data_IF_245376000402
#
_entry.id   IF_245376000402
#
_cell.length_a   1.000
_cell.length_b   1.000
_cell.length_c   1.000
_cell.angle_alpha   90.00
_cell.angle_beta   90.00
_cell.angle_gamma   90.00
#
_symmetry.space_group_name_H-M   'P 1'
#
loop_
_entity.id
_entity.type
_entity.pdbx_description
1 polymer ?
#
# COMPACT_ATOMS: atom_id res chain seq x y z
N UNK A 1 -0.21 -24.66 2.97
CA UNK A 1 -2.10 -25.32 2.96
C UNK A 1 -2.71 -24.49 2.59
N UNK A 2 -3.64 -24.61 1.70
CA UNK A 2 -4.70 -23.35 1.45
C UNK A 2 -5.92 -23.86 1.80
N UNK A 3 -6.47 -22.84 2.84
CA UNK A 3 -7.57 -22.95 3.44
C UNK A 3 -8.35 -21.93 2.69
N UNK A 4 -9.56 -22.17 2.40
CA UNK A 4 -10.96 -21.52 1.86
C UNK A 4 -11.46 -20.76 3.43
N UNK A 5 -11.02 -19.70 4.01
CA UNK A 5 -11.55 -19.44 5.41
C UNK A 5 -13.23 -19.01 4.97
N UNK A 6 -14.53 -19.13 5.89
CA UNK A 6 -15.61 -17.96 5.54
C UNK A 6 -15.53 -16.84 5.91
N UNK A 7 -16.28 -15.95 4.61
CA UNK A 7 -15.67 -14.50 4.49
C UNK A 7 -15.21 -14.28 3.25
N UNK A 8 -14.90 -14.78 2.21
CA UNK A 8 -14.46 -14.64 0.89
C UNK A 8 -12.93 -14.28 1.02
N UNK A 9 -12.51 -14.73 2.52
CA UNK A 9 -10.95 -14.63 2.53
C UNK A 9 -10.13 -15.86 1.85
N UNK A 10 -8.82 -15.61 1.61
CA UNK A 10 -8.00 -16.33 0.99
C UNK A 10 -6.38 -16.31 1.72
N UNK A 11 -5.93 -17.02 2.54
CA UNK A 11 -5.21 -17.32 3.70
C UNK A 11 -3.85 -18.76 2.87
N UNK A 12 -3.26 -17.95 2.69
CA UNK A 12 -1.77 -18.65 2.09
C UNK A 12 -0.56 -18.79 2.86
N UNK A 13 -0.24 -19.69 3.50
CA UNK A 13 1.09 -19.93 3.79
C UNK A 13 2.13 -21.07 3.05
N UNK A 14 3.17 -21.04 2.69
CA UNK A 14 3.98 -22.24 2.17
C UNK A 14 5.43 -21.52 1.63
N UNK A 15 6.61 -22.10 2.33
CA UNK A 15 7.73 -21.59 2.05
C UNK A 15 8.90 -22.22 1.57
N UNK A 16 8.00 -22.33 -0.44
CA UNK A 16 8.19 -22.70 -1.51
C UNK A 16 9.21 -21.92 -2.30
N UNK A 17 10.50 -22.99 -3.18
CA UNK A 17 10.68 -22.28 -4.51
C UNK A 17 9.74 -23.80 -5.24
N UNK A 18 9.12 -22.95 -6.50
CA UNK A 18 8.78 -22.18 -7.14
C UNK A 18 8.01 -20.93 -6.84
N UNK A 19 8.00 -19.46 -7.81
CA UNK A 19 7.26 -18.50 -7.40
C UNK A 19 5.73 -18.73 -7.40
N UNK A 20 5.12 -18.46 -6.36
CA UNK A 20 4.07 -18.39 -6.21
C UNK A 20 3.04 -18.15 -7.47
N UNK A 21 2.09 -19.27 -7.86
CA UNK A 21 1.44 -18.91 -9.13
C UNK A 21 0.45 -18.10 -8.76
N UNK A 22 0.40 -16.65 -8.12
CA UNK A 22 -0.89 -15.93 -8.36
C UNK A 22 -2.05 -15.94 -9.09
N UNK A 23 -1.29 -15.45 -10.32
CA UNK A 23 -2.19 -15.31 -11.17
C UNK A 23 -3.27 -16.97 -12.01
N UNK A 24 -2.47 -17.85 -11.39
CA UNK A 24 -3.47 -19.10 -11.75
C UNK A 24 -4.33 -19.83 -10.53
N UNK A 25 -4.26 -18.82 -9.12
CA UNK A 25 -5.01 -19.14 -8.19
C UNK A 25 -6.27 -18.30 -8.45
N UNK A 26 -7.60 -19.12 -7.52
CA UNK A 26 -8.96 -18.82 -8.00
C UNK A 26 -8.99 -17.95 -9.29
N UNK A 27 -8.95 -18.80 -9.91
CA UNK A 27 -9.24 -18.23 -11.98
C UNK A 27 -10.63 -17.54 -12.31
N UNK A 28 -11.49 -18.54 -11.35
CA UNK A 28 -12.92 -18.78 -11.52
C UNK A 28 -13.71 -17.94 -10.44
N UNK A 29 -13.33 -17.13 -9.75
CA UNK A 29 -13.33 -16.47 -8.32
C UNK A 29 -12.79 -15.29 -7.72
N UNK A 30 -11.84 -14.89 -8.49
CA UNK A 30 -10.81 -13.85 -7.85
C UNK A 30 -11.69 -12.58 -7.89
N UNK A 31 -12.64 -12.45 -8.71
CA UNK A 31 -13.84 -11.44 -9.13
C UNK A 31 -14.81 -11.22 -7.43
N UNK A 32 -14.83 -12.29 -6.75
CA UNK A 32 -15.32 -12.49 -5.40
C UNK A 32 -14.91 -12.30 -3.82
N UNK A 33 -13.06 -12.62 -4.40
CA UNK A 33 -12.03 -12.35 -3.57
C UNK A 33 -12.27 -10.73 -2.54
N UNK A 34 -12.77 -10.44 -1.70
CA UNK A 34 -12.79 -9.49 -0.83
C UNK A 34 -11.37 -9.20 0.17
N UNK A 35 -10.59 -10.27 0.50
CA UNK A 35 -9.78 -10.03 1.45
C UNK A 35 -8.52 -11.34 1.03
N UNK A 36 -7.65 -10.97 0.76
CA UNK A 36 -6.36 -11.48 0.09
C UNK A 36 -5.07 -11.42 1.09
N UNK A 37 -4.67 -12.81 1.95
CA UNK A 37 -3.70 -12.38 2.86
C UNK A 37 -2.71 -13.52 2.54
N UNK A 38 -1.34 -13.29 1.54
CA UNK A 38 -0.43 -14.25 1.64
C UNK A 38 0.93 -14.04 2.53
N UNK A 39 1.13 -15.56 3.30
CA UNK A 39 2.11 -14.92 4.49
C UNK A 39 3.62 -16.20 4.02
N UNK A 40 4.80 -15.39 3.52
CA UNK A 40 5.97 -16.69 3.92
C UNK A 40 5.77 -16.95 2.00
N UNK A 41 4.93 -16.93 1.26
CA UNK A 41 5.31 -17.37 0.04
C UNK A 41 6.07 -16.64 -1.04
N UNK A 42 6.57 -17.10 -2.01
CA UNK A 42 8.03 -16.16 -2.84
C UNK A 42 6.96 -15.88 -3.63
N UNK A 43 6.44 -14.34 -3.56
CA UNK A 43 6.55 -13.45 -4.75
C UNK A 43 7.50 -12.74 -5.53
N UNK A 44 8.97 -13.13 -5.37
CA UNK A 44 9.51 -12.18 -6.13
C UNK A 44 9.26 -11.55 -7.42
N UNK A 45 9.09 -10.40 -7.04
CA UNK A 45 8.54 -9.47 -7.98
C UNK A 45 7.01 -9.37 -8.08
N UNK A 46 6.63 -8.26 -7.89
CA UNK A 46 4.70 -8.39 -8.16
C UNK A 46 4.37 -7.05 -9.26
N UNK A 47 3.58 -7.27 -10.03
CA UNK A 47 3.44 -6.37 -11.07
C UNK A 47 1.40 -6.58 -11.28
N UNK A 48 1.54 -5.54 -12.15
CA UNK A 48 -0.78 -5.36 -11.97
C UNK A 48 -0.76 -6.64 -12.63
N UNK A 49 -0.47 -7.94 -13.05
CA UNK A 49 -0.29 -9.07 -13.88
C UNK A 49 -1.59 -9.67 -12.66
N UNK A 50 -0.21 -9.89 -11.26
CA UNK A 50 -0.74 -10.79 -10.34
C UNK A 50 -1.66 -10.23 -9.29
N UNK A 51 -2.20 -9.05 -9.91
CA UNK A 51 -3.87 -8.76 -9.65
C UNK A 51 -4.83 -8.70 -10.57
N UNK A 52 -4.49 -9.32 -11.58
CA UNK A 52 -5.87 -8.76 -12.61
C UNK A 52 -6.69 -10.39 -12.08
N UNK A 53 -7.85 -9.55 -12.16
CA UNK A 53 -9.73 -10.59 -11.61
C UNK A 53 -9.83 -10.45 -10.58
N UNK A 54 -8.40 -9.76 -8.98
CA UNK A 54 -8.89 -8.85 -8.08
C UNK A 54 -10.37 -7.63 -7.97
N UNK A 55 -11.14 -7.86 -8.70
CA UNK A 55 -11.94 -6.93 -9.00
C UNK A 55 -13.15 -6.48 -7.78
N UNK A 56 -12.99 -7.56 -6.81
CA UNK A 56 -13.74 -7.66 -5.24
C UNK A 56 -13.21 -6.73 -4.22
N UNK A 57 -11.59 -6.49 -4.50
CA UNK A 57 -10.20 -6.89 -3.43
C UNK A 57 -10.31 -5.36 -2.74
N UNK A 58 -10.70 -5.76 -1.09
CA UNK A 58 -10.71 -4.35 -0.53
C UNK A 58 -9.14 -4.74 0.67
N UNK A 59 -8.88 -5.41 1.16
CA UNK A 59 -8.01 -6.16 1.75
C UNK A 59 -6.79 -6.65 1.06
N UNK A 60 -5.81 -6.04 1.34
CA UNK A 60 -4.48 -6.79 0.40
C UNK A 60 -3.43 -7.16 2.09
N UNK A 61 -2.60 -8.16 2.35
CA UNK A 61 -2.17 -7.99 3.26
C UNK A 61 -0.68 -9.06 2.52
N UNK A 62 0.56 -8.62 2.75
CA UNK A 62 1.69 -8.96 2.09
C UNK A 62 2.61 -9.33 3.43
N UNK A 63 2.46 -10.55 3.95
CA UNK A 63 3.70 -10.39 4.84
C UNK A 63 4.66 -11.82 4.69
N UNK A 64 6.14 -11.11 4.92
CA UNK A 64 7.41 -11.78 4.40
C UNK A 64 7.29 -13.11 2.97
N UNK A 65 7.12 -12.22 1.77
CA UNK A 65 6.37 -13.11 0.62
C UNK A 65 7.68 -12.50 -0.21
N UNK A 66 9.30 -12.36 0.18
CA UNK A 66 10.18 -12.47 -0.32
C UNK A 66 10.07 -11.84 -1.67
N UNK A 67 9.44 -9.93 -1.51
CA UNK A 67 9.13 -9.31 -2.24
C UNK A 67 10.67 -8.92 -2.40
N UNK A 68 10.76 -8.56 -3.62
CA UNK A 68 12.08 -7.38 -3.61
C UNK A 68 12.32 -5.67 -4.49
N UNK A 69 11.23 -6.23 -5.10
CA UNK A 69 10.52 -5.11 -5.94
C UNK A 69 8.90 -4.84 -5.85
N UNK A 70 8.40 -3.89 -5.96
CA UNK A 70 6.98 -3.46 -6.46
C UNK A 70 6.93 -2.69 -7.74
N UNK A 71 6.05 -3.40 -8.70
CA UNK A 71 5.86 -2.58 -10.03
C UNK A 71 5.14 -1.13 -10.12
N UNK A 72 5.32 -0.58 -10.33
CA UNK A 72 4.71 1.27 -10.21
C UNK A 72 3.51 0.84 -10.88
N UNK A 73 2.98 -0.16 -11.48
CA UNK A 73 1.71 -0.44 -12.35
C UNK A 73 0.75 -1.35 -11.58
N UNK A 74 1.26 -2.06 -9.86
CA UNK A 74 1.01 -2.97 -9.53
C UNK A 74 -0.63 -3.11 -9.28
N UNK A 75 -1.40 -1.83 -9.38
CA UNK A 75 -2.70 -1.52 -8.70
C UNK A 75 -3.64 -0.91 -10.19
N UNK A 76 -2.91 -0.83 -10.99
CA UNK A 76 -3.66 -0.73 -12.42
C UNK A 76 -4.96 -1.40 -12.78
N UNK A 77 -4.63 -2.57 -12.50
CA UNK A 77 -5.98 -3.55 -12.77
C UNK A 77 -7.31 -3.67 -11.60
N UNK A 78 -6.81 -2.88 -10.41
CA UNK A 78 -7.85 -3.43 -9.28
C UNK A 78 -8.11 -2.00 -9.06
N UNK A 79 -7.75 -0.62 -9.36
CA UNK A 79 -7.83 0.86 -8.89
C UNK A 79 -8.21 1.40 -10.27
N UNK A 80 -8.94 3.14 -9.44
CA UNK A 80 -9.70 3.33 -10.64
C UNK A 80 -8.74 3.99 -10.98
N UNK A 81 -8.57 4.42 -12.19
CA UNK A 81 -8.07 5.36 -13.63
C UNK A 81 -8.89 6.55 -13.35
N UNK A 82 -8.69 7.59 -12.72
CA UNK A 82 -9.70 8.50 -12.20
C UNK A 82 -10.46 9.27 -13.13
N UNK A 83 -10.94 9.28 -13.92
CA UNK A 83 -11.70 9.93 -15.20
C UNK A 83 -12.10 8.89 -16.17
N UNK A 84 -12.36 7.81 -16.04
CA UNK A 84 -13.68 6.70 -16.41
C UNK A 84 -14.89 7.18 -15.81
N UNK A 85 -16.20 7.49 -16.72
CA UNK A 85 -17.06 7.34 -16.51
C UNK A 85 -17.43 6.11 -15.39
N UNK A 86 -18.18 5.93 -14.27
CA UNK A 86 -18.06 4.74 -13.51
C UNK A 86 -19.26 3.89 -14.17
N UNK A 87 -19.04 2.90 -15.36
CA UNK A 87 -19.51 2.26 -16.20
C UNK A 87 -20.20 1.18 -15.15
N UNK A 88 -20.68 1.11 -14.26
CA UNK A 88 -20.75 0.49 -13.58
C UNK A 88 -20.07 0.37 -12.49
N UNK A 89 -20.98 0.96 -10.56
CA UNK A 89 -20.10 0.85 -9.71
C UNK A 89 -19.76 -0.49 -9.16
N UNK A 90 -18.54 -1.07 -9.79
CA UNK A 90 -18.31 -2.13 -9.52
C UNK A 90 -16.76 -2.25 -9.25
N UNK A 91 -15.77 -0.64 -9.14
CA UNK A 91 -14.47 -0.65 -8.92
C UNK A 91 -14.01 -1.17 -7.58
N UNK A 92 -13.32 -1.97 -7.17
CA UNK A 92 -12.81 -2.06 -5.57
C UNK A 92 -12.21 -0.97 -5.43
N UNK A 93 -12.40 -0.26 -3.95
CA UNK A 93 -12.08 0.40 -3.64
C UNK A 93 -10.99 -0.46 -2.47
N UNK A 94 -9.89 -0.69 -2.90
CA UNK A 94 -8.46 -1.34 -2.08
C UNK A 94 -8.64 -0.53 -1.04
N UNK A 95 -8.93 -0.88 0.28
CA UNK A 95 -9.08 0.27 1.44
C UNK A 95 -7.71 -0.09 2.35
N UNK A 96 -6.83 -1.25 2.44
CA UNK A 96 -6.20 -1.62 3.42
C UNK A 96 -5.06 -2.50 2.65
N UNK A 97 -3.97 -1.49 3.04
CA UNK A 97 -2.67 -2.67 2.24
C UNK A 97 -1.80 -2.79 2.95
N UNK A 98 -1.42 -3.69 3.44
CA UNK A 98 -0.06 -4.67 4.02
C UNK A 98 1.05 -4.83 3.49
N UNK A 99 2.39 -4.62 3.21
CA UNK A 99 3.16 -5.09 2.81
C UNK A 99 4.39 -5.10 3.77
N UNK A 100 4.39 -5.73 4.35
CA UNK A 100 4.95 -6.01 5.90
C UNK A 100 6.70 -7.07 5.67
N UNK A 101 7.15 -6.71 6.66
CA UNK A 101 8.65 -8.07 6.50
C UNK A 101 9.40 -8.43 4.97
N UNK A 102 9.43 -7.58 3.99
CA UNK A 102 9.89 -7.81 2.56
C UNK A 102 11.64 -7.22 2.40
N UNK A 103 12.01 -7.42 1.17
CA UNK A 103 13.72 -7.42 0.98
C UNK A 103 13.41 -5.84 -0.07
N UNK A 104 12.41 -5.49 0.14
CA UNK A 104 12.27 -4.50 -0.74
C UNK A 104 13.01 -2.88 -0.21
N UNK A 105 14.21 -2.91 -1.16
CA UNK A 105 15.18 -1.50 -1.21
C UNK A 105 15.05 -0.17 -1.47
N UNK A 106 14.05 -0.27 -2.70
CA UNK A 106 13.35 1.10 -3.64
C UNK A 106 12.25 1.10 -3.90
N UNK A 107 11.53 1.85 -3.81
CA UNK A 107 9.76 2.14 -4.19
C UNK A 107 9.62 3.49 -5.08
N UNK A 108 8.73 3.36 -5.65
CA UNK A 108 7.99 4.87 -6.29
C UNK A 108 7.29 5.25 -5.71
N UNK A 109 6.58 5.99 -4.92
CA UNK A 109 5.00 6.27 -4.87
C UNK A 109 4.22 6.26 -5.61
N UNK A 110 4.25 6.75 -6.96
CA UNK A 110 3.63 6.59 -8.25
C UNK A 110 2.62 5.24 -8.00
N UNK A 111 3.15 4.44 -6.88
CA UNK A 111 2.60 2.72 -7.36
C UNK A 111 0.74 2.76 -6.31
N UNK A 112 0.80 3.79 -5.77
CA UNK A 112 -0.42 3.82 -5.05
C UNK A 112 -1.55 4.86 -5.71
N UNK A 113 -1.13 5.75 -6.90
CA UNK A 113 -1.88 6.54 -7.85
C UNK A 113 -2.98 6.20 -7.78
N UNK A 114 -3.26 4.48 -8.44
CA UNK A 114 -4.57 3.95 -8.32
C UNK A 114 -5.53 3.79 -7.72
N UNK A 115 -5.21 3.93 -6.18
CA UNK A 115 -5.48 3.86 -5.09
C UNK A 115 -5.89 4.72 -4.29
N UNK A 116 -5.06 5.58 -4.40
CA UNK A 116 -5.01 6.42 -3.43
C UNK A 116 -5.88 7.29 -2.40
N UNK A 117 -6.94 7.39 -3.77
CA UNK A 117 -8.16 8.75 -2.70
C UNK A 117 -8.74 7.24 -2.05
N UNK A 118 -8.93 6.08 -1.62
CA UNK A 118 -9.82 5.24 -1.00
C UNK A 118 -8.91 4.69 -0.21
N UNK A 119 -7.46 4.32 -0.20
CA UNK A 119 -6.58 3.88 0.36
C UNK A 119 -6.82 4.57 2.31
N UNK A 120 -6.84 3.42 3.04
CA UNK A 120 -7.78 3.74 4.27
C UNK A 120 -6.02 3.66 5.56
N UNK A 121 -5.48 2.52 5.10
CA UNK A 121 -4.34 1.91 5.62
C UNK A 121 -3.43 1.57 4.92
N UNK A 122 -2.26 2.40 5.06
CA UNK A 122 -1.43 1.37 4.52
C UNK A 122 -0.18 1.09 5.34
N UNK A 123 0.44 0.41 5.52
CA UNK A 123 1.31 -0.42 6.43
C UNK A 123 2.65 -1.09 5.30
N UNK A 124 3.72 -0.30 5.53
CA UNK A 124 5.54 -0.40 4.40
C UNK A 124 6.24 -0.88 5.70
N UNK A 125 5.79 -1.35 6.93
CA UNK A 125 6.78 -1.57 7.94
C UNK A 125 8.09 -2.54 7.82
N UNK A 126 9.15 -2.69 8.21
CA UNK A 126 10.22 -3.84 8.58
C UNK A 126 10.36 -4.29 6.80
N UNK A 127 10.49 -3.47 5.99
CA UNK A 127 11.51 -3.29 4.74
C UNK A 127 12.96 -2.44 4.60
N UNK A 128 13.06 -3.61 3.86
CA UNK A 128 14.81 -2.69 3.86
C UNK A 128 14.52 -1.36 3.08
N UNK A 129 13.76 -0.39 2.75
CA UNK A 129 13.99 0.80 2.20
C UNK A 129 14.88 1.72 2.47
N UNK A 130 16.01 2.03 1.09
CA UNK A 130 17.06 3.06 1.27
C UNK A 130 16.60 4.44 0.68
N UNK A 131 15.51 4.40 -0.82
CA UNK A 131 15.18 5.20 -1.49
C UNK A 131 13.58 5.51 -1.57
N UNK A 132 13.15 6.39 -1.34
CA UNK A 132 11.84 6.49 -2.42
C UNK A 132 11.70 7.37 -2.68
N UNK A 133 10.85 7.32 -4.04
CA UNK A 133 10.98 8.28 -4.80
C UNK A 133 9.56 8.01 -5.21
N UNK A 134 9.17 9.52 -6.34
CA UNK A 134 8.23 9.40 -7.05
C UNK A 134 7.46 10.25 -8.29
N UNK A 135 7.42 9.38 -9.34
CA UNK A 135 6.98 9.27 -10.77
C UNK A 135 5.95 9.99 -11.06
N UNK A 136 4.70 10.22 -10.16
CA UNK A 136 4.19 10.56 -10.15
C UNK A 136 4.08 11.79 -11.38
N UNK A 137 3.19 11.86 -12.07
CA UNK A 137 2.60 13.30 -12.70
C UNK A 137 1.50 13.43 -12.76
N UNK A 138 1.24 14.86 -13.66
CA UNK A 138 -0.10 15.74 -13.49
C UNK A 138 -1.57 14.65 -13.47
N UNK A 139 -1.28 13.27 -14.48
CA UNK A 139 -2.68 12.31 -14.68
C UNK A 139 -2.37 10.94 -13.88
N UNK A 140 -1.36 11.41 -13.05
CA UNK A 140 -1.14 10.13 -12.03
C UNK A 140 -0.73 10.61 -10.11
N UNK A 141 -1.25 11.58 -10.11
CA UNK A 141 -1.16 12.17 -8.74
C UNK A 141 -1.15 11.09 -7.75
N UNK A 142 -0.62 11.18 -6.83
CA UNK A 142 -1.00 10.52 -5.39
C UNK A 142 -1.82 11.10 -4.85
N UNK A 143 -2.92 10.82 -3.95
CA UNK A 143 -3.73 12.01 -3.19
C UNK A 143 -4.27 10.73 -2.08
N UNK A 144 -3.46 10.67 -0.95
CA UNK A 144 -4.10 9.91 0.52
C UNK A 144 -5.12 10.72 0.73
N UNK A 145 -6.70 10.61 0.27
CA UNK A 145 -7.68 11.51 0.61
C UNK A 145 -7.94 11.07 1.82
N UNK A 146 -8.24 9.91 2.14
CA UNK A 146 -9.03 8.97 2.83
C UNK A 146 -8.16 8.34 3.88
N UNK A 147 -7.08 8.24 3.87
CA UNK A 147 -6.11 7.42 4.74
C UNK A 147 -6.42 7.82 5.71
N UNK A 148 -6.14 7.21 7.28
CA UNK A 148 -6.43 7.10 8.53
C UNK A 148 -5.11 6.65 9.19
N UNK A 149 -4.39 5.53 8.95
CA UNK A 149 -3.70 5.08 8.80
C UNK A 149 -2.36 4.69 8.33
N UNK A 150 -1.14 5.44 8.64
CA UNK A 150 0.50 5.66 7.45
C UNK A 150 1.10 4.56 8.50
N UNK A 151 1.95 3.84 8.07
CA UNK A 151 2.87 3.17 8.86
C UNK A 151 4.06 3.10 8.41
N UNK A 152 5.31 2.83 8.43
CA UNK A 152 6.56 3.02 7.58
C UNK A 152 7.74 3.06 7.95
N UNK A 153 8.21 2.30 8.72
CA UNK A 153 9.54 2.26 9.66
C UNK A 153 10.39 1.36 8.51
N UNK A 154 11.41 2.33 7.79
CA UNK A 154 12.56 2.13 7.09
C UNK A 154 13.90 2.12 7.29
N UNK A 155 14.59 1.24 8.03
CA UNK A 155 15.48 1.32 8.85
C UNK A 155 16.93 2.07 8.63
N UNK A 156 16.32 2.51 6.89
CA UNK A 156 17.68 3.36 6.04
C UNK A 156 17.18 4.70 5.92
N UNK A 157 16.00 4.67 5.61
CA UNK A 157 15.93 6.21 5.47
C UNK A 157 16.02 7.39 6.72
N UNK A 158 16.71 7.87 6.20
CA UNK A 158 16.95 9.47 7.40
C UNK A 158 16.00 10.44 7.27
N UNK A 159 15.37 10.15 6.45
CA UNK A 159 14.55 11.57 5.91
C UNK A 159 13.23 11.07 5.37
N UNK A 160 11.52 11.70 5.42
CA UNK A 160 10.28 11.39 4.90
C UNK A 160 10.52 12.55 3.78
N UNK A 161 10.51 12.00 2.45
CA UNK A 161 10.32 12.77 1.01
C UNK A 161 9.16 13.97 1.39
N UNK A 162 9.33 15.09 0.81
CA UNK A 162 8.29 15.82 0.66
C UNK A 162 7.01 15.09 0.30
N UNK A 163 7.11 15.09 -1.03
CA UNK A 163 5.83 14.28 -2.09
C UNK A 163 5.14 13.07 -0.66
N UNK A 164 5.30 12.89 0.42
CA UNK A 164 4.58 11.85 0.80
C UNK A 164 3.88 12.52 1.52
N UNK A 165 4.58 13.69 2.79
CA UNK A 165 3.33 14.17 3.34
C UNK A 165 2.69 15.37 2.33
N UNK A 166 2.68 15.65 1.45
CA UNK A 166 1.93 16.60 0.86
C UNK A 166 0.87 15.67 -0.29
N UNK A 167 0.96 14.18 -0.11
CA UNK A 167 -0.08 13.67 -0.42
C UNK A 167 -1.11 13.52 0.91
N UNK A 168 -0.80 13.73 2.00
CA UNK A 168 -1.89 12.87 2.85
C UNK A 168 -2.68 14.04 3.16
N UNK A 169 -3.96 13.87 3.24
CA UNK A 169 -4.98 14.25 3.97
C UNK A 169 -4.80 14.78 5.50
N UNK A 170 -4.81 15.21 6.04
CA UNK A 170 -4.06 15.65 7.78
C UNK A 170 -5.64 15.39 8.25
N UNK A 171 -7.20 15.73 7.52
CA UNK A 171 -8.08 15.74 8.62
C UNK A 171 -8.62 14.27 8.83
N UNK A 172 -8.16 13.44 7.67
CA UNK A 172 -8.58 11.78 7.91
C UNK A 172 -7.29 10.77 8.96
N UNK A 173 -6.54 11.52 8.82
CA UNK A 173 -5.05 10.72 9.43
C UNK A 173 -5.04 10.66 10.68
N UNK A 174 -5.70 9.52 11.17
CA UNK A 174 -5.88 9.02 12.90
C UNK A 174 -4.71 8.15 13.29
N UNK A 175 -3.29 8.11 12.69
CA UNK A 175 -2.65 7.03 12.90
C UNK A 175 -1.33 7.50 12.13
N UNK A 176 0.07 8.20 11.92
CA UNK A 176 1.27 7.85 11.61
C UNK A 176 2.57 7.54 12.00
N UNK A 177 2.70 6.88 11.58
CA UNK A 177 4.40 6.45 12.32
C UNK A 177 5.72 6.66 11.04
N UNK A 178 6.85 7.46 11.76
CA UNK A 178 7.52 7.40 11.01
C UNK A 178 9.05 7.91 12.00
N UNK A 179 8.49 6.81 12.86
CA UNK A 179 9.98 7.03 13.78
C UNK A 179 11.32 6.11 12.79
N UNK A 180 12.82 7.02 13.79
CA UNK A 180 13.46 6.84 12.50
C UNK A 180 13.48 8.21 11.83
N UNK A 181 12.94 8.53 11.18
CA UNK A 181 13.04 9.19 10.40
C UNK A 181 12.75 11.18 10.80
N UNK A 182 13.53 12.07 9.60
CA UNK A 182 13.76 13.00 9.76
C UNK A 182 12.31 13.49 8.72
N UNK A 183 12.04 14.90 8.96
CA UNK A 183 11.50 16.05 7.93
C UNK A 183 12.23 17.12 7.42
N UNK A 184 12.24 16.61 6.16
CA UNK A 184 13.33 17.57 5.55
C UNK A 184 13.10 19.36 5.83
N UNK A 185 11.90 19.66 6.08
CA UNK A 185 11.72 21.11 6.12
C UNK A 185 10.69 21.41 7.58
N UNK A 186 10.85 22.32 7.79
CA UNK A 186 9.88 23.23 9.41
C UNK A 186 8.39 22.83 8.35
N UNK A 187 7.97 21.83 8.65
CA UNK A 187 6.52 21.39 8.09
C UNK A 187 5.37 22.20 9.61
N UNK A 188 5.16 23.02 9.55
CA UNK A 188 4.30 24.15 10.25
C UNK A 188 2.99 23.76 9.70
N UNK A 189 2.57 22.14 10.73
CA UNK A 189 1.43 21.96 10.73
C UNK A 189 0.47 23.26 11.61
N UNK A 190 -0.67 23.80 10.57
CA UNK A 190 -1.36 24.89 11.13
C UNK A 190 -2.55 23.84 11.82
N UNK A 191 -2.33 24.06 13.51
CA UNK A 191 -2.92 23.29 14.33
C UNK A 191 -4.26 23.60 14.59
N UNK A 192 -4.88 22.37 14.15
CA UNK A 192 -6.07 21.74 14.24
C UNK A 192 -6.25 20.79 14.83
N UNK A 193 -6.46 21.13 16.11
CA UNK A 193 -6.76 19.96 17.43
C UNK A 193 -7.10 18.87 17.04
N UNK A 194 -6.17 17.75 16.97
CA UNK A 194 -6.09 16.10 16.44
C UNK A 194 -4.99 15.41 17.33
N UNK A 195 -5.41 14.37 17.89
CA UNK A 195 -4.19 13.58 18.59
C UNK A 195 -3.64 13.24 17.52
N UNK A 196 -3.25 13.01 16.75
CA UNK A 196 -2.57 12.53 14.86
C UNK A 196 -1.07 13.44 15.24
N UNK A 197 -1.41 14.86 15.78
CA UNK A 197 -0.42 15.73 15.61
C UNK A 197 0.66 15.73 16.63
N UNK A 198 0.25 15.08 18.06
CA UNK A 198 1.16 15.10 18.87
C UNK A 198 2.70 14.40 18.72
N UNK A 199 2.40 13.30 17.63
CA UNK A 199 3.45 12.59 17.02
C UNK A 199 3.77 12.78 16.53
N UNK A 200 3.52 13.84 15.21
CA UNK A 200 5.15 14.94 14.26
C UNK A 200 5.58 15.65 15.16
N UNK A 201 5.01 16.24 16.13
CA UNK A 201 5.11 17.52 16.47
C UNK A 201 6.52 17.19 17.45
N UNK A 202 6.47 15.82 17.92
CA UNK A 202 7.67 15.57 18.95
C UNK A 202 9.02 14.96 17.96
N UNK A 203 8.86 15.32 17.23
CA UNK A 203 10.36 14.80 15.98
C UNK A 203 10.63 16.24 15.42
N UNK A 204 10.05 17.08 15.95
CA UNK A 204 11.08 18.63 15.57
C UNK A 204 11.67 19.23 16.72
N UNK A 205 11.73 18.95 17.64
CA UNK A 205 12.57 18.86 19.01
C UNK A 205 13.48 18.19 19.15
#
# INVERSE_FOLDING_TARGET
>A
MTGICPERRVCISDHATPRFPLNGLLIHNKNHVSRLELRSVNLSGINKADFNGFVGLKYLELYSCQITAIGKDIFEEIGIIGDAPSVSGIFPHLETVYIVDHDIEQLDWAFLSPISRHLKVLNLDNNNLKSVTSTADSNSQVFLKSIEWLEWRGYKLSTVPRFIYESLNLNSLAYADFTGMRFCEKYVVQQTYQPAFQYLQRLYN
#
